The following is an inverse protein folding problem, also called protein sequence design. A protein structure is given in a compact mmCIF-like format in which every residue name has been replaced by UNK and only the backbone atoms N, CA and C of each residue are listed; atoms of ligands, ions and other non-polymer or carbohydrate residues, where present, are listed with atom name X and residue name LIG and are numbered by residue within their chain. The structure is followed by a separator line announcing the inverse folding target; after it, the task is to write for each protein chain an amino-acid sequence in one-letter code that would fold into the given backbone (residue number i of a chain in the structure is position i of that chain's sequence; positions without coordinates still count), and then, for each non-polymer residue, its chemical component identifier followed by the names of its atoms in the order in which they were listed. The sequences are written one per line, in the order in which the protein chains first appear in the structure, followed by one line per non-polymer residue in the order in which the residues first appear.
data_IF_732750712744
#
_entry.id   IF_732750712744
#
_cell.length_a   1.000
_cell.length_b   1.000
_cell.length_c   1.000
_cell.angle_alpha   90.00
_cell.angle_beta   90.00
_cell.angle_gamma   90.00
#
_symmetry.space_group_name_H-M   'P 1'
#
loop_
_entity.id
_entity.type
_entity.pdbx_description
1 polymer ?
#
# COMPACT_ATOMS: atom_id res chain seq x y z
N UNK A 1 3.81 -25.42 -8.95
CA UNK A 1 2.55 -25.54 -8.45
C UNK A 1 2.08 -24.41 -8.35
N UNK A 2 0.52 -24.10 -8.38
CA UNK A 2 0.19 -23.26 -8.20
C UNK A 2 0.26 -22.75 -6.78
N UNK A 3 0.92 -21.52 -6.94
CA UNK A 3 1.11 -20.77 -5.57
C UNK A 3 0.15 -20.33 -5.34
N UNK A 4 -0.22 -20.38 -4.04
CA UNK A 4 -1.45 -20.03 -2.71
C UNK A 4 -1.32 -18.75 -2.89
N UNK A 5 -3.47 -18.36 -3.33
CA UNK A 5 -3.20 -16.85 -3.39
C UNK A 5 -2.38 -16.16 -2.48
N UNK A 6 -2.43 -16.38 -1.10
CA UNK A 6 -2.36 -15.39 0.12
C UNK A 6 -0.42 -15.40 -0.28
N UNK A 7 0.62 -16.50 -0.86
CA UNK A 7 1.53 -16.20 -0.60
C UNK A 7 1.70 -15.45 -1.85
N UNK A 8 1.13 -15.40 -3.06
CA UNK A 8 1.36 -14.29 -3.80
C UNK A 8 1.03 -12.63 -3.42
N UNK A 9 0.43 -12.65 -2.45
CA UNK A 9 -0.14 -11.20 -1.77
C UNK A 9 0.80 -11.22 -0.80
N UNK A 10 1.32 -12.22 -0.08
CA UNK A 10 2.54 -12.00 0.94
C UNK A 10 3.73 -11.25 0.01
N UNK A 11 4.24 -12.21 -0.76
CA UNK A 11 5.51 -11.49 -1.65
C UNK A 11 4.95 -10.17 -2.37
N UNK A 12 4.25 -9.69 -3.17
CA UNK A 12 3.58 -8.80 -3.35
C UNK A 12 4.28 -7.50 -2.48
N UNK A 13 3.60 -7.61 -0.99
CA UNK A 13 3.62 -6.66 0.05
C UNK A 13 5.13 -6.31 0.23
N UNK A 14 6.00 -7.43 0.49
CA UNK A 14 7.29 -7.33 0.97
C UNK A 14 7.99 -6.77 -0.13
N UNK A 15 7.73 -7.22 -1.71
CA UNK A 15 8.22 -5.87 -3.07
C UNK A 15 8.51 -5.19 -2.44
N UNK A 16 7.00 -4.29 -2.42
CA UNK A 16 6.72 -2.89 -2.15
C UNK A 16 7.01 -2.33 -1.22
N UNK A 17 7.31 -3.24 0.25
CA UNK A 17 8.01 -2.95 1.50
C UNK A 17 9.62 -2.26 0.98
N UNK A 18 9.93 -3.34 0.31
CA UNK A 18 11.83 -3.23 -0.10
C UNK A 18 11.68 -2.45 -0.80
N UNK A 19 11.20 -1.95 -1.92
CA UNK A 19 11.12 -1.08 -2.99
C UNK A 19 11.56 0.62 -2.29
N UNK A 20 10.35 1.00 -1.35
CA UNK A 20 10.22 1.91 -0.95
C UNK A 20 11.12 2.13 0.10
N UNK A 21 11.42 1.46 1.30
CA UNK A 21 12.56 0.97 2.25
C UNK A 21 13.77 1.43 1.25
N UNK A 22 14.21 1.06 0.61
CA UNK A 22 15.51 0.90 -0.42
C UNK A 22 15.49 2.92 -0.95
N UNK A 23 14.08 2.89 -1.63
CA UNK A 23 14.41 4.22 -2.13
C UNK A 23 14.40 5.94 -0.72
N UNK A 24 13.89 5.27 0.47
CA UNK A 24 14.32 6.21 1.54
C UNK A 24 15.62 6.16 1.41
N UNK A 25 16.27 4.93 1.79
CA UNK A 25 17.49 5.16 2.49
C UNK A 25 18.54 5.50 1.48
N UNK A 26 18.32 5.27 0.40
CA UNK A 26 19.01 5.65 -0.76
C UNK A 26 18.94 6.91 -0.99
N UNK A 27 17.93 8.24 -1.07
CA UNK A 27 17.39 9.48 -1.32
C UNK A 27 18.17 9.99 0.72
N UNK A 28 18.49 9.18 1.47
CA UNK A 28 18.71 9.61 2.46
C UNK A 28 20.34 9.77 2.70
N UNK A 29 20.87 8.53 2.13
CA UNK A 29 22.73 8.69 1.44
C UNK A 29 22.59 9.67 0.40
N UNK A 30 22.20 10.34 -0.34
CA UNK A 30 22.40 11.07 -1.30
C UNK A 30 22.02 12.29 -0.48
N UNK A 31 21.31 12.69 0.44
CA UNK A 31 20.89 13.82 1.12
C UNK A 31 21.80 14.00 2.06
N UNK A 32 22.63 13.22 2.62
CA UNK A 32 23.84 12.95 3.45
C UNK A 32 25.45 13.57 3.01
N UNK A 33 25.49 13.17 1.48
CA UNK A 33 26.35 13.03 0.71
C UNK A 33 26.97 14.96 0.70
N UNK A 34 28.20 15.11 0.31
CA UNK A 34 28.64 16.36 -0.44
C UNK A 34 28.50 16.52 -1.54
N UNK A 35 28.33 15.73 -2.67
CA UNK A 35 27.83 15.95 -4.22
C UNK A 35 26.79 15.20 -4.85
N UNK A 36 26.05 14.59 -3.79
CA UNK A 36 25.12 13.86 -4.66
C UNK A 36 24.88 12.19 -4.69
N UNK A 37 26.31 11.98 -4.41
CA UNK A 37 26.69 10.70 -4.87
C UNK A 37 26.42 9.65 -3.84
N UNK A 38 25.93 8.52 -4.44
CA UNK A 38 25.36 7.29 -3.77
C UNK A 38 26.88 6.14 -3.26
N UNK A 39 27.43 6.35 -2.49
CA UNK A 39 28.56 5.53 -2.33
C UNK A 39 28.76 5.01 -0.58
N UNK A 40 29.43 4.13 -0.93
CA UNK A 40 29.83 3.31 1.01
C UNK A 40 28.47 2.94 1.10
N UNK A 41 27.73 2.56 0.55
CA UNK A 41 26.67 1.85 1.64
C UNK A 41 26.75 0.42 2.34
N UNK A 42 26.50 0.32 3.17
CA UNK A 42 26.82 -0.51 3.55
C UNK A 42 25.76 -1.50 4.49
N UNK A 43 25.50 -2.42 4.53
CA UNK A 43 24.57 -3.53 4.92
C UNK A 43 24.37 -3.32 6.43
N UNK A 44 25.08 -2.93 7.49
CA UNK A 44 25.27 -2.48 8.92
C UNK A 44 24.64 -1.24 9.34
N UNK A 45 24.70 -0.51 8.55
CA UNK A 45 23.92 0.70 7.86
C UNK A 45 22.49 0.49 7.94
N UNK A 46 22.07 0.08 6.46
CA UNK A 46 21.05 -0.37 6.07
C UNK A 46 19.90 -1.00 7.23
N UNK A 47 20.69 -2.11 8.03
CA UNK A 47 19.69 -3.29 9.01
C UNK A 47 19.41 -1.82 10.18
N UNK A 48 20.16 -1.29 10.74
CA UNK A 48 19.53 -0.39 11.56
C UNK A 48 19.01 0.93 11.18
N UNK A 49 19.04 1.20 9.75
CA UNK A 49 18.94 2.34 9.62
C UNK A 49 17.16 2.76 9.94
N UNK A 50 17.27 4.13 10.09
CA UNK A 50 16.15 5.07 10.19
C UNK A 50 15.99 6.53 10.40
N UNK A 51 15.53 6.64 9.34
CA UNK A 51 15.49 8.55 8.92
C UNK A 51 15.24 9.33 9.77
N UNK A 52 15.92 10.71 9.76
CA UNK A 52 15.22 11.56 10.59
C UNK A 52 13.81 12.15 9.55
N UNK A 53 13.21 12.99 10.33
CA UNK A 53 11.63 13.21 10.09
C UNK A 53 12.09 14.31 8.91
N UNK A 54 13.31 15.12 8.72
CA UNK A 54 13.22 15.80 7.66
C UNK A 54 13.74 15.00 6.44
N UNK A 55 14.47 14.07 6.78
CA UNK A 55 15.15 13.14 5.36
C UNK A 55 13.45 12.18 4.88
N UNK A 56 12.63 11.92 5.59
CA UNK A 56 11.55 11.52 5.51
C UNK A 56 10.37 12.40 4.59
N UNK A 57 10.75 13.50 4.86
CA UNK A 57 9.89 14.94 4.53
C UNK A 57 10.55 14.86 3.00
N UNK A 58 11.78 14.99 2.89
CA UNK A 58 12.65 15.34 1.86
C UNK A 58 12.26 14.06 0.86
N UNK A 59 12.40 13.24 1.25
CA UNK A 59 11.85 11.50 0.36
C UNK A 59 10.44 11.95 -0.10
N UNK A 60 9.29 12.15 0.63
CA UNK A 60 7.85 12.59 0.18
C UNK A 60 7.84 13.63 -0.91
N UNK A 61 8.67 14.92 -0.70
CA UNK A 61 8.59 15.80 -1.61
C UNK A 61 9.29 14.89 -2.95
N UNK A 62 9.87 14.53 -2.54
CA UNK A 62 10.70 14.17 -3.94
C UNK A 62 9.83 13.01 -4.48
N UNK A 63 9.08 12.22 -4.17
CA UNK A 63 7.64 11.76 -4.91
C UNK A 63 6.45 12.20 -5.37
N UNK A 64 6.53 13.49 -4.47
CA UNK A 64 5.18 14.06 -4.96
C UNK A 64 5.59 15.64 -5.69
N UNK A 65 6.73 16.36 -6.11
CA UNK A 65 6.78 17.23 -6.84
C UNK A 65 8.06 16.94 -7.90
N UNK A 66 8.37 15.22 -8.21
CA UNK A 66 8.95 15.37 -9.41
C UNK A 66 9.19 15.61 -10.70
N UNK A 67 8.45 16.77 -11.07
CA UNK A 67 8.37 17.84 -12.26
C UNK A 67 9.54 19.47 -11.52
N UNK A 68 9.38 19.78 -10.49
CA UNK A 68 9.83 20.82 -9.66
C UNK A 68 11.24 20.68 -10.19
N UNK A 69 11.36 22.08 -11.06
CA UNK A 69 12.79 22.61 -11.52
C UNK A 69 13.57 23.19 -10.39
N UNK A 70 13.30 23.04 -8.64
CA UNK A 70 13.73 23.94 -7.63
C UNK A 70 14.58 22.95 -7.46
N UNK A 71 15.67 23.67 -6.79
CA UNK A 71 16.70 22.46 -5.87
C UNK A 71 16.56 21.52 -5.08
N UNK A 72 16.53 19.91 -5.21
CA UNK A 72 16.44 19.11 -4.24
C UNK A 72 16.94 19.23 -2.75
N UNK A 73 18.45 18.94 -3.47
CA UNK A 73 19.77 19.00 -2.39
C UNK A 73 20.57 19.12 -2.89
N UNK A 74 22.38 20.24 -2.75
CA UNK A 74 23.17 20.04 -3.14
C UNK A 74 23.24 20.74 -4.57
N UNK A 75 21.99 21.88 -4.71
CA UNK A 75 21.89 22.47 -5.90
C UNK A 75 21.52 22.04 -7.22
N UNK A 76 21.25 20.22 -6.91
CA UNK A 76 20.62 18.98 -7.56
C UNK A 76 19.35 19.24 -7.42
N UNK A 77 18.44 18.85 -8.52
CA UNK A 77 16.83 18.64 -8.58
C UNK A 77 16.60 16.87 -8.32
N UNK A 78 15.47 16.86 -8.36
CA UNK A 78 14.77 15.21 -8.24
C UNK A 78 15.17 14.49 -9.08
N UNK A 79 15.29 14.97 -10.85
CA UNK A 79 15.78 14.00 -11.23
C UNK A 79 17.26 13.81 -11.45
N UNK A 80 17.59 14.56 -10.56
CA UNK A 80 19.31 13.87 -10.38
C UNK A 80 19.55 12.50 -9.29
N UNK A 81 18.32 12.69 -8.28
CA UNK A 81 18.19 12.10 -7.27
C UNK A 81 17.84 10.42 -8.20
N UNK A 82 16.50 10.40 -9.26
CA UNK A 82 16.47 9.58 -9.83
C UNK A 82 17.39 8.78 -10.66
N UNK A 83 18.09 9.39 -11.45
CA UNK A 83 19.52 9.25 -12.38
C UNK A 83 20.28 8.36 -11.18
N UNK A 84 20.53 8.73 -9.78
CA UNK A 84 22.10 8.39 -9.26
C UNK A 84 20.79 7.13 -8.40
N UNK A 85 20.30 6.95 -8.36
CA UNK A 85 19.54 5.74 -7.75
C UNK A 85 19.39 4.55 -8.57
N UNK A 86 18.89 4.69 -10.09
CA UNK A 86 18.48 3.65 -11.60
C UNK A 86 20.20 3.54 -11.80
N UNK A 87 21.29 4.31 -11.18
CA UNK A 87 22.57 3.89 -12.24
C UNK A 87 23.16 3.03 -10.63
N UNK A 88 22.88 3.36 -9.55
CA UNK A 88 23.48 2.69 -8.42
C UNK A 88 22.54 1.43 -8.33
N UNK A 89 21.08 1.01 -8.71
CA UNK A 89 21.09 -0.30 -8.90
C UNK A 89 21.24 -1.15 -9.87
N UNK A 90 21.77 -0.41 -11.00
CA UNK A 90 22.10 -1.40 -12.15
C UNK A 90 23.45 -1.44 -11.99
N UNK A 91 24.08 -0.86 -11.38
CA UNK A 91 25.66 -1.26 -10.96
C UNK A 91 26.05 -1.95 -9.84
N UNK A 92 25.02 -2.25 -8.77
CA UNK A 92 24.88 -2.68 -7.10
C UNK A 92 23.38 -4.18 -7.83
N UNK A 93 23.12 -4.81 -8.51
CA UNK A 93 22.40 -5.72 -8.16
C UNK A 93 22.63 -6.63 -7.27
N UNK A 94 23.86 -7.49 -6.67
CA UNK A 94 24.41 -8.22 -5.73
C UNK A 94 23.97 -7.72 -4.40
N UNK A 95 24.32 -6.70 -3.94
CA UNK A 95 24.48 -5.68 -2.86
C UNK A 95 22.74 -5.64 -2.73
N UNK A 96 22.04 -4.96 -3.49
CA UNK A 96 20.78 -4.93 -3.65
C UNK A 96 20.15 -6.56 -3.32
N UNK A 97 20.42 -7.40 -3.92
CA UNK A 97 19.64 -8.43 -3.14
C UNK A 97 20.21 -8.93 -1.98
N UNK A 98 21.29 -8.31 -1.44
CA UNK A 98 21.79 -8.46 -0.07
C UNK A 98 21.18 -7.91 1.11
N UNK A 99 20.56 -6.21 0.64
CA UNK A 99 19.91 -5.33 1.23
C UNK A 99 18.52 -5.93 1.60
N UNK A 100 17.57 -6.50 0.25
CA UNK A 100 16.52 -7.24 -0.03
C UNK A 100 16.21 -8.12 1.43
N UNK A 101 17.67 -8.97 1.35
CA UNK A 101 17.51 -9.91 2.19
C UNK A 101 17.48 -9.59 3.76
N UNK A 102 18.33 -8.45 4.25
CA UNK A 102 18.01 -7.77 5.71
C UNK A 102 16.83 -7.44 5.38
N UNK A 103 16.37 -6.53 4.43
CA UNK A 103 14.88 -5.74 4.52
C UNK A 103 14.20 -6.73 5.19
N UNK A 104 13.91 -8.10 4.58
CA UNK A 104 13.01 -9.05 4.74
C UNK A 104 12.86 -9.89 6.30
N UNK A 105 14.47 -9.82 7.10
CA UNK A 105 14.54 -9.99 8.46
C UNK A 105 13.87 -9.02 9.12
N UNK A 106 14.10 -7.77 8.96
CA UNK A 106 14.03 -6.43 10.17
C UNK A 106 13.14 -5.38 10.04
N UNK A 107 13.20 -5.00 8.49
CA UNK A 107 11.76 -4.03 7.90
C UNK A 107 10.70 -3.95 7.69
N UNK A 108 10.17 -5.32 7.35
CA UNK A 108 8.72 -5.85 6.66
C UNK A 108 8.01 -6.98 7.84
N UNK A 109 6.86 -6.77 7.25
CA UNK A 109 5.82 -7.73 8.37
C UNK A 109 6.36 -9.12 7.95
N UNK A 110 6.36 -10.13 8.81
CA UNK A 110 6.78 -11.57 8.90
C UNK A 110 5.87 -12.30 8.07
N UNK A 111 6.35 -13.53 7.61
CA UNK A 111 5.05 -14.45 7.23
C UNK A 111 4.33 -14.55 8.61
N UNK A 112 4.64 -14.65 9.86
CA UNK A 112 3.26 -15.25 10.91
C UNK A 112 2.63 -13.84 11.38
N UNK A 113 2.89 -12.66 11.08
CA UNK A 113 2.31 -11.19 11.12
C UNK A 113 1.28 -11.57 9.86
N UNK A 114 2.10 -12.00 8.50
CA UNK A 114 0.74 -11.54 7.60
C UNK A 114 -0.13 -12.72 7.75
N UNK A 115 0.36 -13.59 8.40
CA UNK A 115 -0.77 -15.03 8.61
C UNK A 115 -1.79 -14.08 9.72
N UNK A 116 -1.64 -13.60 10.98
CA UNK A 116 -2.10 -13.26 11.67
C UNK A 116 -3.34 -12.39 11.16
N UNK A 117 -2.87 -11.38 10.01
CA UNK A 117 -3.56 -9.85 9.25
C UNK A 117 -4.63 -11.16 8.46
N UNK A 118 -4.66 -11.90 7.77
CA UNK A 118 -5.34 -12.66 6.50
C UNK A 118 -5.95 -13.86 7.52
N UNK A 119 -5.83 -14.13 8.94
CA UNK A 119 -6.73 -15.08 9.42
C UNK A 119 -7.66 -14.05 10.03
N UNK A 120 -9.06 -14.49 10.45
CA UNK A 120 -10.19 -14.25 10.88
C UNK A 120 -10.54 -14.97 11.77
N UNK A 121 -11.21 -14.61 13.07
CA UNK A 121 -11.63 -15.45 14.11
C UNK A 121 -12.90 -16.08 13.72
N UNK A 122 -13.48 -15.13 12.66
CA UNK A 122 -15.06 -15.70 12.13
C UNK A 122 -14.63 -16.60 10.92
N UNK A 123 -13.62 -16.53 10.69
CA UNK A 123 -13.52 -17.19 8.92
C UNK A 123 -13.91 -16.24 7.67
N UNK A 124 -14.01 -15.27 7.83
CA UNK A 124 -13.99 -13.93 7.07
C UNK A 124 -13.35 -13.01 7.19
N UNK A 125 -12.65 -12.53 6.15
CA UNK A 125 -12.24 -11.07 6.42
C UNK A 125 -13.04 -9.83 6.05
N UNK A 126 -12.42 -8.99 6.51
CA UNK A 126 -13.38 -7.56 6.81
C UNK A 126 -11.96 -6.58 6.75
N UNK A 127 -12.78 -5.53 6.15
CA UNK A 127 -12.38 -4.12 5.81
C UNK A 127 -11.53 -3.39 6.77
N UNK A 128 -10.47 -3.18 7.81
CA UNK A 128 -10.23 -2.55 8.67
C UNK A 128 -10.85 -1.31 9.17
N UNK A 129 -11.12 -1.12 8.10
CA UNK A 129 -11.64 0.73 7.97
C UNK A 129 -13.66 0.63 7.89
N UNK A 130 -13.86 0.18 6.80
CA UNK A 130 -15.34 0.20 6.73
C UNK A 130 -16.52 -1.27 7.30
N UNK A 131 -15.50 -2.17 7.64
CA UNK A 131 -16.01 -3.06 8.45
C UNK A 131 -16.63 -4.06 7.49
N UNK A 132 -17.09 -3.55 6.07
CA UNK A 132 -17.75 -4.81 5.60
C UNK A 132 -16.94 -5.91 4.84
N UNK A 133 -17.35 -7.19 4.56
CA UNK A 133 -16.84 -8.41 5.18
C UNK A 133 -16.37 -8.72 3.50
N UNK A 134 -15.54 -9.30 2.42
CA UNK A 134 -14.80 -10.01 1.74
C UNK A 134 -16.20 -10.61 0.93
N UNK A 135 -16.88 -10.85 1.57
CA UNK A 135 -18.81 -11.19 0.88
C UNK A 135 -19.44 -10.40 0.66
N UNK A 136 -19.99 -9.65 1.66
CA UNK A 136 -20.30 -8.32 0.86
C UNK A 136 -19.90 -7.56 -0.17
N UNK A 137 -18.81 -7.37 -0.50
CA UNK A 137 -17.93 -6.85 -1.65
C UNK A 137 -17.88 -7.61 -2.97
N UNK A 138 -18.03 -9.18 -2.84
CA UNK A 138 -18.15 -10.02 -3.76
C UNK A 138 -19.61 -10.07 -4.62
N UNK A 139 -20.63 -10.04 -3.45
CA UNK A 139 -22.10 -10.07 -3.92
C UNK A 139 -22.50 -8.53 -4.50
N UNK A 140 -21.77 -7.41 -3.90
CA UNK A 140 -21.87 -6.31 -4.37
C UNK A 140 -21.32 -6.29 -5.75
N UNK A 141 -20.08 -6.67 -6.05
CA UNK A 141 -19.64 -6.70 -7.21
C UNK A 141 -20.56 -8.03 -8.26
N UNK A 142 -20.76 -9.11 -7.94
CA UNK A 142 -21.84 -9.73 -8.96
C UNK A 142 -23.16 -9.49 -9.10
N UNK A 143 -23.85 -8.42 -8.39
CA UNK A 143 -24.86 -8.17 -8.40
C UNK A 143 -24.27 -6.89 -9.39
N UNK A 144 -23.68 -6.30 -9.76
CA UNK A 144 -23.61 -4.87 -10.56
C UNK A 144 -23.70 -3.87 -9.81
N UNK A 145 -23.24 -3.87 -9.08
CA UNK A 145 -23.81 -2.21 -7.76
C UNK A 145 -22.82 -1.79 -7.09
N UNK A 146 -21.57 -2.07 -7.68
CA UNK A 146 -20.44 -1.01 -8.18
C UNK A 146 -19.96 -0.78 -9.59
N UNK A 147 -19.48 0.49 -9.72
CA UNK A 147 -19.20 1.28 -11.49
C UNK A 147 -18.00 1.54 -11.34
N UNK A 148 -16.90 0.78 -10.54
CA UNK A 148 -15.56 0.97 -11.29
C UNK A 148 -14.96 0.72 -12.03
N UNK A 149 -14.06 1.52 -12.90
CA UNK A 149 -13.68 0.77 -14.53
C UNK A 149 -12.41 0.66 -13.85
N UNK A 150 -11.93 0.17 -12.66
CA UNK A 150 -10.87 -0.84 -12.12
C UNK A 150 -10.76 -2.14 -11.66
N UNK A 151 -11.82 -2.75 -11.84
CA UNK A 151 -12.05 -3.85 -11.43
C UNK A 151 -11.43 -5.24 -12.46
N UNK A 152 -10.99 -4.84 -13.52
CA UNK A 152 -10.16 -5.45 -14.15
C UNK A 152 -8.64 -5.89 -13.59
N UNK A 153 -8.47 -4.77 -12.63
CA UNK A 153 -6.95 -4.46 -12.17
C UNK A 153 -6.57 -4.12 -10.70
N UNK A 154 -7.51 -3.93 -10.12
CA UNK A 154 -7.80 -3.56 -9.12
C UNK A 154 -9.20 -3.38 -8.82
N UNK A 155 -9.52 -4.36 -7.04
CA UNK A 155 -10.60 -3.74 -6.58
C UNK A 155 -11.68 -4.62 -6.45
N UNK A 156 -11.25 -6.18 -6.90
CA UNK A 156 -11.92 -6.98 -6.88
C UNK A 156 -11.40 -8.04 -5.57
N UNK A 157 -10.27 -7.36 -5.25
CA UNK A 157 -10.08 -8.37 -3.58
C UNK A 157 -9.41 -7.35 -2.60
N UNK A 158 -9.44 -7.58 -1.72
CA UNK A 158 -8.89 -6.90 -0.56
C UNK A 158 -7.56 -6.31 -0.67
N UNK A 159 -7.36 -5.38 -0.55
CA UNK A 159 -5.74 -4.64 -0.25
C UNK A 159 -5.10 -4.21 0.81
N UNK A 160 -3.81 -4.20 0.97
CA UNK A 160 -2.95 -3.81 2.06
C UNK A 160 -2.39 -2.56 1.97
N UNK A 161 -2.98 -1.35 2.90
CA UNK A 161 -2.65 0.25 3.42
C UNK A 161 -1.88 -0.25 4.31
N UNK A 162 -1.34 1.06 4.29
CA UNK A 162 -0.31 1.48 5.38
C UNK A 162 -1.54 2.41 6.55
N UNK A 163 -1.56 1.80 7.93
CA UNK A 163 -2.43 3.33 8.74
C UNK A 163 -1.83 4.79 8.74
N UNK A 164 -0.20 4.36 9.26
CA UNK A 164 0.41 5.59 9.35
C UNK A 164 1.69 5.17 7.78
N UNK A 165 0.96 6.20 6.94
CA UNK A 165 2.05 6.53 5.53
C UNK A 165 3.42 6.04 6.30
N UNK A 166 4.08 7.09 6.83
CA UNK A 166 5.14 7.04 7.07
C UNK A 166 6.59 5.94 7.64
N UNK A 167 5.16 5.11 8.25
CA UNK A 167 5.79 3.59 8.78
C UNK A 167 6.04 2.44 8.43
N UNK A 168 5.96 2.54 6.57
CA UNK A 168 5.87 1.39 5.52
C UNK A 168 5.40 0.41 6.42
N UNK A 169 5.57 -0.73 5.42
CA UNK A 169 4.92 -1.94 5.89
C UNK A 169 5.45 -3.19 6.67
N UNK A 170 5.24 -2.38 7.70
CA UNK A 170 5.49 -3.15 9.25
C UNK A 170 4.89 -3.84 10.21
N UNK A 171 4.75 -4.90 11.07
CA UNK A 171 3.75 -5.91 11.31
C UNK A 171 2.49 -5.12 11.97
N UNK A 172 2.88 -3.71 12.71
CA UNK A 172 1.79 -3.02 13.42
C UNK A 172 1.42 -1.89 12.47
N UNK A 173 1.81 -1.38 11.33
CA UNK A 173 1.14 -0.85 10.70
C UNK A 173 0.27 -1.15 9.13
N UNK A 174 0.57 -2.37 8.99
CA UNK A 174 -0.52 -2.80 7.46
C UNK A 174 -1.69 -3.06 7.96
N UNK A 175 -2.68 -2.65 7.58
CA UNK A 175 -4.24 -2.62 7.66
C UNK A 175 -4.29 -3.77 6.23
N UNK A 176 -5.46 -4.26 6.37
CA UNK A 176 -6.50 -4.87 5.31
C UNK A 176 -7.30 -4.30 5.16
N UNK A 177 -7.61 -3.77 3.97
CA UNK A 177 -8.41 -3.01 3.43
C UNK A 177 -9.54 -3.48 2.27
N UNK A 178 -10.73 -2.83 1.75
CA UNK A 178 -11.03 -2.78 0.41
C UNK A 178 -10.71 -1.25 -0.18
N UNK A 179 -10.80 -2.02 -1.77
CA UNK A 179 -10.38 -0.64 -2.84
C UNK A 179 -10.70 0.28 -2.45
N UNK A 180 -12.19 0.44 -2.14
CA UNK A 180 -12.29 1.88 -2.22
C UNK A 180 -12.03 2.94 -0.70
N UNK A 181 -11.30 2.27 0.17
CA UNK A 181 -11.27 2.75 1.78
C UNK A 181 -9.63 3.07 1.47
N UNK A 182 -8.91 2.07 1.12
CA UNK A 182 -7.70 2.51 0.57
C UNK A 182 -7.63 3.58 -0.52
N UNK A 183 -8.27 3.58 -1.48
CA UNK A 183 -8.40 5.34 -2.00
C UNK A 183 -8.99 6.51 -2.25
N UNK A 184 -10.16 6.14 -0.86
CA UNK A 184 -10.77 7.20 -0.06
C UNK A 184 -10.19 8.05 1.22
N UNK A 185 -8.85 7.05 1.90
CA UNK A 185 -8.08 7.26 2.92
C UNK A 185 -6.55 7.97 2.45
N UNK A 186 -5.59 7.55 1.45
CA UNK A 186 -5.08 8.09 0.18
C UNK A 186 -3.56 8.53 1.59
N UNK A 187 -2.66 8.72 1.67
CA UNK A 187 -1.63 9.09 2.41
C UNK A 187 -2.25 10.58 3.33
N UNK A 188 -3.40 10.68 2.92
CA UNK A 188 -3.30 12.11 3.66
C UNK A 188 -4.38 11.91 5.23
N UNK A 189 -5.21 11.07 5.68
CA UNK A 189 -6.04 10.69 6.35
C UNK A 189 -4.83 9.69 7.81
N UNK A 190 -4.87 10.20 8.58
CA UNK A 190 -4.53 9.08 9.24
C UNK A 190 -6.37 7.77 9.82
N UNK A 191 -5.90 7.11 10.34
CA UNK A 191 -6.61 6.06 10.68
C UNK A 191 -8.17 6.44 11.45
N UNK A 192 -7.66 7.25 12.32
CA UNK A 192 -8.72 7.94 13.46
C UNK A 192 -9.42 8.72 12.34
N UNK A 193 -8.99 9.77 11.50
CA UNK A 193 -9.61 10.64 10.67
C UNK A 193 -10.30 10.37 9.89
N UNK A 194 -9.94 8.92 9.18
CA UNK A 194 -10.71 8.36 8.13
C UNK A 194 -11.45 7.38 8.15
N UNK A 195 -11.83 6.70 10.00
CA UNK A 195 -12.79 5.99 10.15
C UNK A 195 -13.94 6.42 10.24
N UNK A 196 -14.23 7.43 10.60
CA UNK A 196 -15.97 7.82 10.35
C UNK A 196 -16.42 7.82 8.71
N UNK A 197 -15.51 8.90 8.41
CA UNK A 197 -15.44 8.26 6.22
C UNK A 197 -15.65 6.93 6.05
N UNK A 198 -15.16 6.41 6.10
CA UNK A 198 -15.04 4.77 5.60
C UNK A 198 -16.45 4.11 6.64
N UNK A 199 -17.03 4.51 7.80
CA UNK A 199 -18.47 4.19 8.29
C UNK A 199 -19.59 4.52 7.43
N UNK A 200 -19.59 5.99 7.05
CA UNK A 200 -20.11 6.62 5.91
C UNK A 200 -20.44 5.62 4.77
N UNK A 201 -19.46 5.31 4.21
CA UNK A 201 -19.09 4.60 2.89
C UNK A 201 -19.51 3.18 2.86
N UNK A 202 -19.71 2.49 4.33
CA UNK A 202 -20.01 1.18 4.62
C UNK A 202 -21.45 1.28 4.66
N UNK A 203 -22.34 2.37 5.53
CA UNK A 203 -23.83 2.42 5.29
C UNK A 203 -24.49 2.84 3.65
N UNK A 204 -23.74 3.66 2.63
CA UNK A 204 -24.23 2.81 1.43
C UNK A 204 -24.04 2.33 0.54
N UNK A 205 -23.02 0.99 1.07
CA UNK A 205 -22.98 -0.14 0.65
C UNK A 205 -23.92 -1.25 1.26
N UNK A 206 -24.25 -0.96 2.52
CA UNK A 206 -25.29 -1.85 3.25
C UNK A 206 -26.96 -1.32 2.53
N UNK A 207 -26.87 -0.30 2.19
CA UNK A 207 -27.78 0.33 1.82
C UNK A 207 -28.32 -0.52 0.13
N UNK A 208 -27.27 -0.56 -0.47
CA UNK A 208 -27.05 -0.89 -2.08
C UNK A 208 -27.85 -2.86 -1.59
N UNK A 209 -27.13 -3.13 -0.96
CA UNK A 209 -27.28 -4.88 -0.83
C UNK A 209 -28.48 -4.96 -0.28
N UNK A 210 -28.95 -4.52 0.92
CA UNK A 210 -30.60 -4.07 0.57
C UNK A 210 -31.63 -3.96 -0.25
N UNK A 211 -31.02 -2.90 -1.54
CA UNK A 211 -32.56 -2.74 -2.39
C UNK A 211 -32.92 -3.30 -3.22
N UNK A 212 -32.34 -4.53 -3.45
CA UNK A 212 -32.89 -5.78 -4.09
C UNK A 212 -33.80 -6.94 -3.75
N UNK A 213 -34.09 -6.98 -2.38
CA UNK A 213 -35.43 -7.75 -1.86
C UNK A 213 -36.50 -7.56 -2.77
N UNK A 214 -36.45 -6.85 -3.04
CA UNK A 214 -38.16 -5.67 -3.61
C UNK A 214 -38.09 -6.02 -5.16
N UNK A 215 -38.03 -6.82 -6.23
CA UNK A 215 -37.76 -5.94 -7.76
C UNK A 215 -38.38 -7.29 -8.41
N UNK A 216 -38.67 -8.44 -7.39
CA UNK A 216 -39.20 -9.54 -8.21
C UNK A 216 -40.51 -10.29 -7.96
N UNK A 217 -41.30 -9.47 -7.44
CA UNK A 217 -42.70 -9.69 -7.24
C UNK A 217 -43.48 -8.75 -7.79
N UNK A 218 -43.26 -8.54 -8.84
CA UNK A 218 -44.63 -7.41 -10.00
C UNK A 218 -44.33 -7.74 -11.04
N UNK A 219 -43.93 -8.65 -11.60
CA UNK A 219 -44.09 -9.01 -13.15
C UNK A 219 -45.03 -10.52 -13.85
N UNK A 220 -45.91 -10.79 -12.50
CA UNK A 220 -47.13 -11.77 -13.34
C UNK A 220 -48.48 -11.31 -13.10
N UNK A 221 -49.61 -10.53 -14.39
CA UNK A 221 -50.48 -10.37 -14.31
C UNK A 221 -51.06 -9.26 -14.69
N UNK A 222 -51.06 -8.34 -15.78
CA UNK A 222 -52.01 -8.41 -16.75
C UNK A 222 -52.51 -8.12 -18.25
N UNK A 223 -53.19 -9.31 -18.67
CA UNK A 223 -53.62 -8.78 -19.82
C UNK A 223 -55.20 -9.67 -19.83
N UNK A 224 -56.32 -8.81 -19.49
CA UNK A 224 -57.66 -9.39 -19.69
C UNK A 224 -57.72 -9.39 -21.41
#
# INVERSE_FOLDING_TARGET
MPTHPLYTRFSAIRKRSFARHLDLFLTTIYLRSVDGRLQHIRQDEYRCFHPAAEERAAYLRSHQARSLGEPFAHGQTVQCLEIAIRQWRAENPALEAELQSIHNQHHCLSAEEFSQLVSSQTGELACEYCELTESDFRELIERGLVRTKRLSTRGSTFEFDCRDPEQGYTGNNVALCCYWCNNAKTDEYSVKEFKPVALALAAVWRQRLSTQASVHNNDQGQNV
#
